data_IF_368959460767
#
_entry.id   IF_368959460767
#
_cell.length_a   1.000
_cell.length_b   1.000
_cell.length_c   1.000
_cell.angle_alpha   90.00
_cell.angle_beta   90.00
_cell.angle_gamma   90.00
#
_symmetry.space_group_name_H-M   'P 1'
#
loop_
_entity.id
_entity.type
_entity.pdbx_description
1 polymer ?
#
# COMPACT_ATOMS: atom_id res chain seq x y z
N UNK A 1 -10.55 17.59 5.49
CA UNK A 1 -11.18 17.60 3.79
C UNK A 1 -9.45 17.07 3.61
N UNK A 2 -9.07 16.74 2.40
CA UNK A 2 -7.96 16.54 1.50
C UNK A 2 -7.72 18.10 0.72
N UNK A 3 -6.98 18.17 0.62
CA UNK A 3 -6.57 19.89 -0.21
C UNK A 3 -6.12 19.52 -1.16
N UNK A 4 -6.95 20.00 -2.38
CA UNK A 4 -6.81 20.18 -4.06
C UNK A 4 -5.73 20.31 -4.24
N UNK A 5 -4.21 19.97 -4.07
CA UNK A 5 -2.91 20.92 -4.72
C UNK A 5 -2.77 21.45 -5.48
N UNK A 6 -3.75 20.50 -6.75
CA UNK A 6 -3.82 21.30 -7.89
C UNK A 6 -4.89 22.45 -8.79
N UNK A 7 -5.11 23.13 -7.44
CA UNK A 7 -6.11 23.75 -7.55
C UNK A 7 -5.33 24.82 -8.11
N UNK A 8 -6.26 26.17 -8.77
CA UNK A 8 -4.94 27.28 -8.71
C UNK A 8 -4.50 28.16 -7.65
N UNK A 9 -5.51 28.38 -6.78
CA UNK A 9 -4.95 28.95 -5.21
C UNK A 9 -3.83 28.03 -4.73
N UNK A 10 -3.92 26.99 -4.39
CA UNK A 10 -3.08 25.66 -4.36
C UNK A 10 -1.61 26.00 -4.80
N UNK A 11 -1.62 25.95 -6.91
CA UNK A 11 -0.80 25.69 -7.38
C UNK A 11 0.40 26.92 -7.46
N UNK A 12 -0.34 28.28 -7.36
CA UNK A 12 0.47 29.46 -6.96
C UNK A 12 0.98 29.70 -5.33
N UNK A 13 0.15 29.03 -4.66
CA UNK A 13 0.80 29.04 -3.16
C UNK A 13 2.29 27.91 -3.11
N UNK A 14 2.53 27.02 -4.31
CA UNK A 14 3.31 26.21 -4.19
C UNK A 14 4.31 26.91 -4.92
N UNK A 15 3.86 27.84 -6.28
CA UNK A 15 5.18 28.21 -6.62
C UNK A 15 5.87 30.01 -6.23
N UNK A 16 5.22 30.46 -5.05
CA UNK A 16 5.64 30.99 -4.33
C UNK A 16 6.41 30.58 -3.19
N UNK A 17 6.15 29.61 -2.88
CA UNK A 17 7.33 28.66 -1.57
C UNK A 17 8.12 28.08 -2.74
N UNK A 18 8.52 27.64 -3.87
CA UNK A 18 9.47 26.98 -4.76
C UNK A 18 10.17 28.23 -4.84
N UNK A 19 10.00 29.73 -5.03
CA UNK A 19 10.72 30.55 -5.74
C UNK A 19 11.62 31.02 -4.51
N UNK A 20 10.99 30.86 -3.11
CA UNK A 20 11.46 31.04 -1.48
C UNK A 20 12.86 30.06 -1.26
N UNK A 21 12.50 28.43 -1.71
CA UNK A 21 13.31 27.75 -1.42
C UNK A 21 14.51 27.56 -2.20
N UNK A 22 13.83 27.99 -3.16
CA UNK A 22 15.43 28.18 -4.56
C UNK A 22 15.79 29.35 -4.44
N UNK A 23 15.34 30.39 -3.41
CA UNK A 23 16.31 31.60 -3.00
C UNK A 23 17.17 31.41 -1.73
N UNK A 24 16.56 30.27 -1.43
CA UNK A 24 16.73 29.49 0.06
C UNK A 24 18.34 28.85 -0.39
N UNK A 25 18.50 27.97 -1.37
CA UNK A 25 19.63 27.25 -1.52
C UNK A 25 18.99 26.23 -1.67
N UNK A 26 17.44 25.68 -1.10
CA UNK A 26 17.14 23.85 -0.73
C UNK A 26 16.75 23.77 -2.13
N UNK A 27 16.50 22.53 -2.27
CA UNK A 27 15.59 21.62 -2.97
C UNK A 27 14.23 21.70 -3.00
N UNK A 28 13.87 22.08 -4.31
CA UNK A 28 12.45 21.81 -4.76
C UNK A 28 11.77 20.43 -4.47
N UNK A 29 12.41 19.15 -4.72
CA UNK A 29 12.32 18.15 -4.42
C UNK A 29 11.81 17.61 -3.04
N UNK A 30 12.22 18.79 -1.90
CA UNK A 30 12.16 18.44 -0.35
C UNK A 30 10.75 19.25 -0.29
N UNK A 31 9.93 20.07 -1.07
CA UNK A 31 8.94 20.77 -1.06
C UNK A 31 8.06 19.85 -1.57
N UNK A 32 8.07 19.32 -2.45
CA UNK A 32 7.06 18.29 -3.26
C UNK A 32 7.33 16.70 -2.09
N UNK A 33 7.99 16.28 -1.47
CA UNK A 33 7.79 15.49 -1.00
C UNK A 33 7.05 16.13 0.85
N UNK A 34 7.20 16.45 1.36
CA UNK A 34 6.59 17.42 2.15
C UNK A 34 5.07 18.02 2.11
N UNK A 35 4.52 18.37 0.69
CA UNK A 35 3.25 18.40 0.08
C UNK A 35 2.61 17.28 -0.24
N UNK A 36 3.81 15.70 -0.53
CA UNK A 36 2.97 14.36 -0.55
C UNK A 36 2.44 13.81 1.08
N UNK A 37 3.21 13.83 1.63
CA UNK A 37 3.44 13.55 3.14
C UNK A 37 1.98 14.38 3.62
N UNK A 38 2.20 15.91 3.86
CA UNK A 38 0.62 16.17 4.01
C UNK A 38 -0.53 15.76 3.37
N UNK A 39 -0.20 15.25 2.12
CA UNK A 39 -1.38 14.82 1.78
C UNK A 39 -1.79 13.35 2.01
N UNK A 40 -0.78 12.52 2.27
CA UNK A 40 -1.06 11.02 3.35
C UNK A 40 -1.70 11.72 4.05
N UNK A 41 -1.20 12.49 5.06
CA UNK A 41 -1.83 12.80 6.34
C UNK A 41 -2.94 13.42 6.79
N UNK A 42 -3.60 14.37 5.29
CA UNK A 42 -5.02 14.31 5.69
C UNK A 42 -6.09 13.39 5.02
N UNK A 43 -5.17 12.33 4.43
CA UNK A 43 -6.02 11.37 3.68
C UNK A 43 -6.24 10.31 4.67
N UNK A 44 -5.50 9.83 5.55
CA UNK A 44 -5.33 8.63 6.83
C UNK A 44 -6.46 9.44 7.62
N UNK A 45 -6.96 11.00 8.06
CA UNK A 45 -7.11 11.47 8.88
C UNK A 45 -8.90 11.69 8.36
N UNK A 46 -8.99 11.75 6.64
CA UNK A 46 -10.18 11.76 6.43
C UNK A 46 -11.29 10.47 6.38
N UNK A 47 -12.59 10.79 6.15
CA UNK A 47 -13.32 9.81 5.70
C UNK A 47 -13.63 9.59 4.04
N UNK A 48 -12.36 9.85 3.34
CA UNK A 48 -12.16 9.58 1.91
C UNK A 48 -11.59 9.03 1.16
N UNK A 49 -11.82 8.32 0.19
CA UNK A 49 -10.98 7.28 -0.15
C UNK A 49 -11.02 7.47 -2.15
N UNK A 50 -9.89 7.16 -2.53
CA UNK A 50 -9.89 6.92 -4.02
C UNK A 50 -11.13 6.58 -4.89
N UNK A 51 -11.16 6.99 -5.66
CA UNK A 51 -12.40 6.85 -6.73
C UNK A 51 -11.78 5.67 -7.97
N UNK A 52 -10.64 5.83 -8.06
CA UNK A 52 -9.81 4.82 -8.95
C UNK A 52 -9.39 3.53 -7.56
N UNK A 53 -10.10 2.55 -8.19
CA UNK A 53 -10.56 1.36 -7.41
C UNK A 53 -9.51 0.28 -8.48
N UNK A 54 -8.30 -0.55 -7.82
CA UNK A 54 -7.85 -1.35 -8.63
C UNK A 54 -8.39 -2.74 -9.12
N UNK A 55 -9.23 -3.46 -7.94
CA UNK A 55 -9.66 -4.22 -7.84
C UNK A 55 -11.47 -4.11 -8.15
N UNK A 56 -12.21 -4.40 -8.34
CA UNK A 56 -13.84 -4.18 -9.03
C UNK A 56 -14.50 -3.58 -7.22
N UNK A 57 -15.70 -2.80 -7.43
CA UNK A 57 -16.01 -2.12 -6.42
C UNK A 57 -16.43 -2.90 -5.52
N UNK A 58 -17.00 -3.99 -6.27
CA UNK A 58 -18.21 -5.13 -5.82
C UNK A 58 -17.48 -6.14 -4.82
N UNK A 59 -16.45 -6.37 -4.48
CA UNK A 59 -14.91 -6.93 -4.05
C UNK A 59 -14.81 -6.05 -2.68
N UNK A 60 -14.59 -4.47 -2.85
CA UNK A 60 -14.64 -3.82 -1.54
C UNK A 60 -15.86 -3.84 -0.73
N UNK A 61 -16.81 -3.88 -1.86
CA UNK A 61 -18.55 -4.13 -0.79
C UNK A 61 -18.93 -5.03 -0.65
N UNK A 62 -17.83 -6.30 -0.90
CA UNK A 62 -18.49 -7.67 -0.06
C UNK A 62 -17.22 -7.70 1.09
N UNK A 63 -16.11 -7.42 1.22
CA UNK A 63 -15.69 -6.87 2.83
C UNK A 63 -15.95 -5.94 3.77
N UNK A 64 -16.67 -5.43 3.34
CA UNK A 64 -17.99 -3.92 3.96
C UNK A 64 -17.40 -2.92 4.10
N UNK A 65 -16.81 -2.56 2.90
CA UNK A 65 -16.95 -0.93 2.14
C UNK A 65 -18.64 -0.33 1.80
N UNK A 66 -18.27 1.16 2.05
CA UNK A 66 -19.51 1.33 1.20
C UNK A 66 -18.85 2.88 0.37
N UNK A 67 -19.50 2.88 -0.86
CA UNK A 67 -19.01 4.43 -1.44
C UNK A 67 -20.08 5.37 -2.19
N UNK A 68 -20.02 6.36 -1.37
CA UNK A 68 -20.71 7.50 -2.16
C UNK A 68 -20.73 8.07 -3.40
N UNK A 69 -20.57 9.51 -4.05
CA UNK A 69 -20.61 9.77 -4.76
C UNK A 69 -18.54 10.58 -4.93
N UNK A 70 -18.04 10.48 -5.74
CA UNK A 70 -17.11 11.25 -6.09
C UNK A 70 -17.55 12.99 -5.73
N UNK A 71 -16.37 13.91 -4.96
CA UNK A 71 -16.67 14.88 -4.81
C UNK A 71 -16.25 16.20 -5.50
N UNK A 72 -17.52 16.91 -5.89
CA UNK A 72 -17.29 17.47 -7.50
C UNK A 72 -16.38 18.41 -6.55
N UNK A 73 -15.25 18.68 -5.88
CA UNK A 73 -14.30 19.71 -5.34
C UNK A 73 -12.97 19.19 -6.19
N UNK A 74 -13.49 17.59 -5.88
CA UNK A 74 -12.01 16.26 -5.91
C UNK A 74 -12.64 15.45 -6.57
N UNK A 75 -12.38 14.93 -7.81
CA UNK A 75 -12.85 13.88 -8.04
C UNK A 75 -11.78 12.41 -8.23
N UNK A 76 -10.64 12.94 -7.82
CA UNK A 76 -10.24 12.19 -7.49
C UNK A 76 -10.22 11.20 -5.89
N UNK A 77 -11.45 11.68 -5.21
CA UNK A 77 -12.12 11.25 -4.05
C UNK A 77 -13.51 11.02 -3.74
N UNK A 78 -14.26 10.21 -2.96
CA UNK A 78 -15.17 9.90 -2.52
C UNK A 78 -15.39 9.50 -1.43
N UNK A 79 -16.48 9.94 -0.80
CA UNK A 79 -16.88 9.43 0.84
C UNK A 79 -16.53 7.95 1.17
N UNK A 80 -16.38 7.45 1.97
CA UNK A 80 -16.55 5.98 1.99
C UNK A 80 -16.80 5.67 3.19
N UNK A 81 -16.80 4.73 4.10
CA UNK A 81 -17.26 4.17 5.18
C UNK A 81 -16.13 2.73 5.28
N UNK A 82 -15.80 2.67 6.26
CA UNK A 82 -14.65 1.42 6.20
C UNK A 82 -15.94 0.00 6.88
N UNK A 83 -15.13 -0.86 6.74
CA UNK A 83 -15.72 -1.82 7.37
C UNK A 83 -15.26 -1.72 9.20
N UNK A 84 -16.72 -2.29 9.89
CA UNK A 84 -16.45 -2.46 11.10
C UNK A 84 -15.14 -3.00 11.79
N UNK A 85 -14.54 -1.97 12.61
CA UNK A 85 -12.67 -2.24 12.94
C UNK A 85 -12.05 -2.07 12.57
N UNK A 86 -12.23 -1.64 11.17
CA UNK A 86 -10.92 -1.34 10.29
C UNK A 86 -10.90 0.35 10.76
N UNK A 87 -9.05 0.26 10.69
CA UNK A 87 -8.77 1.97 10.49
C UNK A 87 -7.78 2.21 9.49
N UNK A 88 -7.39 3.47 9.21
CA UNK A 88 -6.27 3.90 8.22
C UNK A 88 -5.09 4.26 9.07
N UNK A 89 -4.22 3.70 8.47
CA UNK A 89 -2.84 3.67 8.49
C UNK A 89 -1.81 4.52 7.88
N UNK A 90 -1.19 5.26 7.96
CA UNK A 90 0.24 6.11 7.54
C UNK A 90 1.38 4.97 7.29
N UNK A 91 1.56 5.15 6.06
CA UNK A 91 3.02 4.24 5.82
C UNK A 91 4.45 4.99 6.42
N UNK A 92 5.53 4.68 6.26
CA UNK A 92 6.78 4.97 6.04
C UNK A 92 7.20 5.97 4.47
N UNK A 93 6.47 5.94 3.81
CA UNK A 93 6.54 6.44 2.22
C UNK A 93 5.23 7.15 2.38
N UNK A 94 6.12 8.40 1.74
CA UNK A 94 5.54 9.60 1.92
C UNK A 94 3.80 9.62 1.06
N UNK A 95 4.03 8.90 -0.46
CA UNK A 95 2.85 8.57 -0.79
C UNK A 95 1.77 7.24 -0.53
N UNK A 96 2.73 6.81 0.36
CA UNK A 96 1.79 5.21 0.76
C UNK A 96 0.92 5.27 1.82
N UNK A 97 -0.48 4.90 2.11
CA UNK A 97 -1.17 4.29 3.64
C UNK A 97 -1.98 2.98 3.17
N UNK A 98 -2.35 2.75 4.57
CA UNK A 98 -2.96 1.33 4.78
C UNK A 98 -4.30 0.98 5.14
N UNK A 99 -5.04 0.55 4.97
CA UNK A 99 -6.50 0.10 5.62
C UNK A 99 -5.98 -1.24 6.55
N UNK A 100 -5.97 -0.71 7.99
CA UNK A 100 -6.20 -2.32 8.81
C UNK A 100 -7.26 -2.58 9.52
N UNK A 101 -7.35 -4.21 9.27
CA UNK A 101 -8.14 -4.54 10.42
C UNK A 101 -8.06 -4.58 11.61
N UNK A 102 -8.84 -5.42 12.37
CA UNK A 102 -9.50 -5.16 14.18
C UNK A 102 -8.16 -5.93 14.34
N UNK A 103 -7.61 -7.36 13.74
CA UNK A 103 -6.38 -8.10 13.89
C UNK A 103 -5.18 -7.46 13.98
N UNK A 104 -4.95 -6.48 12.96
CA UNK A 104 -3.83 -5.21 12.93
C UNK A 104 -3.36 -6.18 11.43
N UNK A 105 -4.01 -6.80 10.40
CA UNK A 105 -3.83 -7.10 9.49
C UNK A 105 -3.85 -6.00 7.61
N UNK A 106 -2.74 -5.53 7.04
CA UNK A 106 -3.12 -4.71 5.91
C UNK A 106 -4.22 -5.28 5.19
N UNK A 107 -5.55 -4.97 5.01
CA UNK A 107 -5.81 -5.75 4.43
C UNK A 107 -6.49 -4.38 2.70
N UNK A 108 -6.16 -3.47 2.88
CA UNK A 108 -5.60 -2.25 1.04
C UNK A 108 -4.43 -1.64 1.21
N UNK A 109 -4.27 -1.25 0.30
CA UNK A 109 -3.00 -0.32 0.28
C UNK A 109 -3.72 0.85 -0.63
N UNK A 110 -3.29 2.46 -0.34
CA UNK A 110 -3.57 3.10 -0.75
C UNK A 110 -2.32 4.21 -0.66
N UNK A 111 -2.56 4.32 -2.61
CA UNK A 111 -1.25 5.38 -3.08
C UNK A 111 -1.87 6.54 -3.23
N UNK A 112 -1.59 7.82 -2.39
CA UNK A 112 -1.93 9.02 -3.03
C UNK A 112 -0.58 10.18 -2.89
N UNK A 113 -0.93 10.46 -4.62
CA UNK A 113 0.50 11.40 -5.25
C UNK A 113 -0.39 13.04 -4.82
N UNK A 114 0.09 13.75 -3.58
CA UNK A 114 -0.38 15.11 -4.21
C UNK A 114 0.20 16.02 -4.51
N UNK A 115 1.57 15.61 -5.13
CA UNK A 115 2.11 16.53 -6.21
C UNK A 115 1.15 17.94 -7.10
N UNK A 116 1.37 18.66 -6.63
CA UNK A 116 0.25 19.97 -7.14
C UNK A 116 0.25 19.68 -9.11
N UNK A 117 1.02 19.04 -9.81
CA UNK A 117 1.59 19.05 -11.29
C UNK A 117 1.14 17.62 -11.75
N UNK A 118 1.09 16.99 -11.22
CA UNK A 118 0.97 15.28 -11.23
C UNK A 118 0.36 14.39 -9.91
N UNK A 119 -1.21 15.00 -10.05
CA UNK A 119 -1.69 14.41 -8.60
C UNK A 119 -2.24 12.66 -9.61
N UNK A 120 -2.40 11.61 -8.11
CA UNK A 120 -2.76 10.13 -8.84
C UNK A 120 -3.04 9.58 -7.48
N UNK A 121 -4.17 9.06 -7.14
CA UNK A 121 -4.93 8.85 -6.32
C UNK A 121 -5.23 7.38 -6.69
N UNK A 122 -4.82 6.05 -6.00
CA UNK A 122 -5.33 4.57 -6.38
C UNK A 122 -5.57 3.49 -4.87
N UNK A 123 -6.04 2.76 -4.93
CA UNK A 123 -6.54 1.62 -4.26
C UNK A 123 -6.90 -0.01 -4.11
N UNK A 124 -6.10 -0.68 -3.81
CA UNK A 124 -6.42 -1.86 -4.21
C UNK A 124 -6.96 -2.74 -2.61
N UNK A 125 -7.29 -3.75 -2.96
CA UNK A 125 -7.47 -4.81 -1.85
C UNK A 125 -5.96 -5.47 -1.61
N UNK A 126 -5.09 -6.22 -0.43
CA UNK A 126 -4.26 -6.89 -0.29
C UNK A 126 -4.85 -8.27 -0.51
N UNK A 127 -3.85 -9.26 -1.37
CA UNK A 127 -3.97 -10.77 -1.53
C UNK A 127 -3.68 -11.30 -0.24
N UNK A 128 -3.73 -12.18 0.36
CA UNK A 128 -3.15 -12.87 1.46
C UNK A 128 -1.60 -13.45 1.46
N UNK A 129 -1.17 -13.78 0.04
CA UNK A 129 0.12 -13.77 -0.76
C UNK A 129 0.78 -12.33 -0.21
N UNK A 130 0.31 -10.90 -0.42
CA UNK A 130 0.99 -9.74 -0.52
C UNK A 130 0.98 -9.46 1.57
N UNK A 131 -0.04 -9.53 2.28
CA UNK A 131 -0.20 -9.90 3.66
C UNK A 131 1.30 -10.61 3.83
N UNK A 132 1.74 -11.44 3.91
CA UNK A 132 2.38 -13.04 4.13
C UNK A 132 3.98 -12.01 3.86
N UNK A 133 3.62 -11.80 2.59
CA UNK A 133 5.05 -11.38 2.28
C UNK A 133 5.37 -10.17 3.63
N UNK A 134 4.34 -8.96 2.92
CA UNK A 134 4.76 -7.57 4.24
C UNK A 134 4.99 -8.25 5.29
N UNK A 135 4.14 -9.13 6.30
CA UNK A 135 4.69 -9.47 7.84
C UNK A 135 6.33 -10.08 7.75
N UNK A 136 6.49 -10.86 6.54
CA UNK A 136 7.73 -12.28 6.64
C UNK A 136 8.79 -10.08 5.91
N UNK A 137 8.69 -9.63 5.50
CA UNK A 137 9.44 -8.38 5.62
C UNK A 137 9.47 -7.76 6.19
N UNK A 138 8.88 -7.13 7.05
CA UNK A 138 9.33 -6.74 8.41
C UNK A 138 8.97 -7.40 9.43
N UNK A 139 9.53 -8.45 9.21
CA UNK A 139 9.54 -9.65 11.10
C UNK A 139 8.30 -9.57 11.64
N UNK A 140 7.44 -9.60 11.41
CA UNK A 140 6.57 -9.40 12.21
C UNK A 140 5.96 -10.80 12.05
N UNK A 141 4.38 -11.18 12.96
CA UNK A 141 3.92 -12.32 12.99
C UNK A 141 2.52 -12.40 12.41
N UNK A 142 2.76 -13.58 11.58
CA UNK A 142 1.69 -13.80 10.83
C UNK A 142 0.21 -14.23 11.69
N UNK A 143 -0.87 -13.17 11.49
CA UNK A 143 -1.99 -13.09 12.13
C UNK A 143 -2.97 -14.57 11.11
N UNK A 144 -3.61 -15.35 11.62
CA UNK A 144 -4.20 -16.10 10.93
C UNK A 144 -6.34 -16.00 11.50
N UNK A 145 -6.90 -16.05 10.60
CA UNK A 145 -8.31 -16.49 11.13
C UNK A 145 -8.91 -17.23 10.56
N UNK A 146 -10.41 -17.33 10.94
CA UNK A 146 -10.87 -18.49 9.90
C UNK A 146 -11.68 -17.84 8.95
N UNK A 147 -11.63 -16.57 8.20
CA UNK A 147 -12.85 -15.42 7.04
C UNK A 147 -11.66 -15.32 6.20
N UNK A 148 -9.97 -14.99 6.33
CA UNK A 148 -9.73 -14.26 5.14
C UNK A 148 -8.42 -14.77 5.02
N UNK A 149 -7.19 -14.91 6.43
CA UNK A 149 -6.19 -15.21 6.34
C UNK A 149 -6.23 -16.82 6.79
N UNK A 150 -6.63 -17.41 6.07
CA UNK A 150 -6.87 -18.77 7.00
C UNK A 150 -5.50 -19.97 6.88
N UNK A 151 -5.31 -20.64 8.10
CA UNK A 151 -3.87 -21.30 8.03
C UNK A 151 -3.90 -21.97 6.49
N UNK A 152 -5.30 -22.33 5.90
CA UNK A 152 -5.05 -23.04 4.66
C UNK A 152 -4.70 -22.05 3.45
N UNK A 153 -5.23 -20.51 3.60
CA UNK A 153 -4.74 -19.70 3.02
C UNK A 153 -3.48 -18.84 2.32
N UNK A 154 -2.51 -19.21 4.17
CA UNK A 154 -1.36 -19.04 4.55
C UNK A 154 -0.46 -19.76 3.73
N UNK A 155 -0.99 -20.81 4.29
CA UNK A 155 0.00 -22.53 3.36
C UNK A 155 -0.16 -22.14 2.10
N UNK A 156 -1.02 -21.67 1.17
CA UNK A 156 -1.00 -21.51 -0.38
C UNK A 156 -0.43 -20.47 -0.66
N UNK A 157 -0.47 -18.98 -0.03
CA UNK A 157 0.22 -18.09 -0.17
C UNK A 157 1.83 -18.64 -0.10
N UNK A 158 2.23 -19.44 1.11
CA UNK A 158 3.76 -19.82 1.02
C UNK A 158 4.20 -20.61 0.28
N UNK A 159 3.33 -21.80 -0.51
CA UNK A 159 3.60 -22.10 -1.42
C UNK A 159 3.82 -21.90 -2.52
N UNK A 160 3.15 -20.14 -2.87
CA UNK A 160 3.11 -19.62 -4.29
C UNK A 160 4.05 -19.37 -4.03
N UNK A 161 5.24 -18.26 -2.86
CA UNK A 161 6.08 -17.89 -2.52
C UNK A 161 7.54 -18.52 -2.63
N UNK A 162 7.49 -19.96 -2.42
CA UNK A 162 8.34 -21.19 -2.56
C UNK A 162 8.74 -21.10 -4.29
N UNK A 163 7.37 -21.52 -4.96
CA UNK A 163 7.84 -21.91 -6.34
C UNK A 163 8.18 -20.85 -7.32
N UNK A 164 7.70 -19.33 -6.65
CA UNK A 164 8.24 -18.10 -7.32
C UNK A 164 9.66 -18.11 -6.73
N UNK A 165 10.06 -18.28 -5.44
CA UNK A 165 11.52 -17.92 -5.14
C UNK A 165 12.01 -19.10 -6.27
N UNK A 166 11.65 -20.43 -6.29
CA UNK A 166 12.34 -21.42 -6.95
C UNK A 166 12.64 -20.93 -8.71
N UNK A 167 11.70 -20.24 -9.06
CA UNK A 167 12.03 -20.18 -10.54
C UNK A 167 12.90 -18.81 -10.58
N UNK A 168 13.14 -17.97 -9.59
CA UNK A 168 14.36 -16.75 -9.73
C UNK A 168 15.49 -17.15 -9.54
N UNK A 169 15.62 -18.50 -8.21
CA UNK A 169 17.02 -19.49 -8.17
C UNK A 169 17.29 -19.92 -9.44
N UNK A 170 16.27 -20.39 -10.61
CA UNK A 170 17.07 -21.34 -12.19
C UNK A 170 17.00 -20.18 -12.81
N UNK A 171 16.19 -18.99 -13.13
CA UNK A 171 16.45 -17.57 -13.65
C UNK A 171 17.84 -17.18 -13.49
N UNK A 172 18.28 -16.49 -12.12
CA UNK A 172 19.54 -16.11 -11.98
C UNK A 172 20.89 -17.15 -12.22
N UNK A 173 20.48 -18.51 -11.65
CA UNK A 173 21.70 -19.21 -11.97
C UNK A 173 21.90 -19.65 -13.43
N UNK A 174 21.21 -19.56 -14.25
CA UNK A 174 21.62 -18.97 -16.00
C UNK A 174 22.18 -18.07 -16.20
N UNK A 175 21.89 -16.80 -15.40
CA UNK A 175 22.48 -15.66 -16.09
C UNK A 175 24.19 -15.86 -14.85
N UNK A 176 23.96 -16.75 -14.29
CA UNK A 176 25.69 -17.31 -13.59
C UNK A 176 25.92 -16.04 -12.12
N UNK A 177 24.67 -15.27 -11.86
CA UNK A 177 24.88 -14.03 -11.06
C UNK A 177 24.50 -14.75 -9.41
N UNK A 178 25.88 -15.88 -8.64
CA UNK A 178 25.42 -16.12 -7.47
C UNK A 178 24.97 -15.16 -5.84
N UNK A 179 24.94 -13.89 -6.44
CA UNK A 179 24.78 -12.54 -5.45
C UNK A 179 23.16 -13.26 -5.06
N UNK A 180 22.56 -13.15 -6.45
CA UNK A 180 20.53 -13.19 -6.42
C UNK A 180 20.40 -14.67 -6.16
N UNK A 181 21.19 -15.91 -6.78
CA UNK A 181 21.12 -17.27 -6.37
C UNK A 181 20.37 -17.11 -4.94
N UNK A 182 21.51 -16.91 -4.25
CA UNK A 182 21.78 -16.77 -2.59
C UNK A 182 20.46 -16.32 -1.90
N UNK A 183 20.36 -14.57 -2.78
CA UNK A 183 19.05 -14.13 -2.14
C UNK A 183 17.60 -15.15 -2.22
N UNK A 184 17.44 -15.33 -3.30
CA UNK A 184 15.90 -16.24 -3.07
C UNK A 184 16.48 -17.97 -2.79
N UNK A 185 17.56 -18.63 -2.72
CA UNK A 185 17.58 -19.38 -1.87
C UNK A 185 17.04 -18.93 -0.06
N UNK A 186 17.86 -18.16 0.40
CA UNK A 186 17.23 -17.54 1.38
C UNK A 186 15.44 -16.74 1.63
N UNK A 187 15.38 -16.30 0.44
CA UNK A 187 13.94 -16.25 0.90
C UNK A 187 12.64 -17.46 0.15
N UNK A 188 13.24 -17.97 -0.44
CA UNK A 188 12.87 -19.70 -0.73
C UNK A 188 12.48 -20.57 0.78
N UNK A 189 13.14 -20.19 1.57
CA UNK A 189 13.62 -21.33 2.98
C UNK A 189 12.86 -20.41 4.11
N UNK A 190 12.58 -19.34 3.83
CA UNK A 190 11.72 -18.32 4.34
C UNK A 190 10.13 -18.46 4.39
N UNK A 191 9.57 -18.85 3.39
CA UNK A 191 8.81 -19.08 2.80
C UNK A 191 8.41 -20.44 3.11
N UNK A 192 9.59 -21.30 3.22
CA UNK A 192 8.97 -22.64 3.41
C UNK A 192 9.12 -22.82 5.15
N UNK A 193 9.65 -22.48 5.68
CA UNK A 193 8.97 -22.36 6.62
C UNK A 193 7.87 -21.92 7.27
N UNK A 194 7.54 -21.05 7.09
CA UNK A 194 5.57 -20.85 7.20
C UNK A 194 5.17 -21.41 6.54
N UNK A 195 5.18 -22.23 5.50
CA UNK A 195 4.32 -23.32 4.93
C UNK A 195 4.33 -24.58 6.17
N UNK A 196 5.59 -25.00 6.73
CA UNK A 196 5.33 -25.43 7.93
C UNK A 196 4.95 -25.36 9.08
N UNK A 197 4.64 -24.19 9.49
CA UNK A 197 4.02 -23.62 10.62
C UNK A 197 2.76 -24.12 10.41
N UNK A 198 2.59 -23.62 8.76
CA UNK A 198 0.67 -23.51 8.93
C UNK A 198 0.31 -24.92 8.14
N UNK A 199 1.14 -26.28 8.09
CA UNK A 199 1.07 -27.38 7.60
C UNK A 199 0.03 -27.91 8.20
N UNK A 200 0.34 -27.89 9.66
CA UNK A 200 0.04 -28.74 11.23
C UNK A 200 -0.94 -28.16 11.74
N UNK A 201 -1.67 -27.09 11.58
CA UNK A 201 -2.69 -25.98 12.07
C UNK A 201 -4.23 -26.49 11.14
#
# INVERSE_FOLDING_TARGET
>A
MIENTSSPESSETFGLAAIAVAMGGHSIDSLIEAQEQRGQQQLVHSDRLPTNLRDPQEDFEAVGFTFGDPDPRDPLFMPATLPDGWKREGSDHAMWSYLVDDLGRRRASIFYKAAFYDRDAFMSLNTVYGYVADQMREGKPIVTDDSWATPAAVLEAARKGIERASEEIDTWAQYGNAKYVAKYKAERDAWAAVAAAHDNA
#
